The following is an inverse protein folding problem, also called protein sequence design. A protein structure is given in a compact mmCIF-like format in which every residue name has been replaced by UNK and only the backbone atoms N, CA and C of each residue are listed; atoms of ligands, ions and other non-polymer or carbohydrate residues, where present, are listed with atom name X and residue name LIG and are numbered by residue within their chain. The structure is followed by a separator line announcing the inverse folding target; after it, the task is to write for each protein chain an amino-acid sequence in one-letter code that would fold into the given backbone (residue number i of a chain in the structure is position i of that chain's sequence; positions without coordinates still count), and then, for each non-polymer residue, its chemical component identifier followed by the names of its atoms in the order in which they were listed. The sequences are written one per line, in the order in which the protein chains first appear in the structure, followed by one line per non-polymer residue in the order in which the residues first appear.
data_IF_948484581347
#
_entry.id   IF_948484581347
#
_cell.length_a   1.000
_cell.length_b   1.000
_cell.length_c   1.000
_cell.angle_alpha   90.00
_cell.angle_beta   90.00
_cell.angle_gamma   90.00
#
_symmetry.space_group_name_H-M   'P 1'
#
loop_
_entity.id
_entity.type
_entity.pdbx_description
1 polymer ?
#
# COMPACT_ATOMS: atom_id res chain seq x y z
N UNK A 1 7.38 -28.83 14.77
CA UNK A 1 6.13 -28.47 14.02
C UNK A 1 6.57 -28.11 12.19
N UNK A 2 6.57 -28.40 11.17
CA UNK A 2 7.20 -27.97 10.28
C UNK A 2 5.60 -27.47 9.42
N UNK A 3 6.28 -26.39 9.65
CA UNK A 3 4.99 -25.10 9.91
C UNK A 3 4.66 -24.65 8.58
N UNK A 4 4.94 -24.97 6.90
CA UNK A 4 4.57 -24.61 5.50
C UNK A 4 5.50 -24.90 4.76
N UNK A 5 5.39 -24.53 3.69
CA UNK A 5 6.33 -24.70 2.15
C UNK A 5 6.00 -23.11 1.81
N UNK A 6 7.15 -22.51 1.40
CA UNK A 6 7.47 -21.55 0.98
C UNK A 6 8.18 -21.27 -0.23
N UNK A 7 8.06 -21.04 -1.43
CA UNK A 7 9.02 -20.77 -2.57
C UNK A 7 9.53 -19.29 -2.78
N UNK A 8 10.30 -19.19 -3.01
CA UNK A 8 11.14 -18.03 -3.52
C UNK A 8 11.55 -17.95 -5.05
N UNK A 9 10.96 -17.18 -6.19
CA UNK A 9 11.24 -17.50 -7.24
C UNK A 9 11.78 -15.72 -8.20
N UNK A 10 12.59 -15.50 -8.81
CA UNK A 10 12.85 -14.48 -9.23
C UNK A 10 13.74 -14.31 -10.22
N UNK A 11 14.22 -12.77 -10.75
CA UNK A 11 15.19 -12.77 -11.83
C UNK A 11 16.25 -11.80 -11.02
N UNK A 12 17.46 -12.22 -11.09
CA UNK A 12 18.66 -11.13 -10.91
C UNK A 12 19.63 -10.56 -11.85
N UNK A 13 19.68 -9.29 -12.11
CA UNK A 13 20.31 -8.92 -13.07
C UNK A 13 21.19 -7.75 -12.96
N UNK A 14 22.52 -7.91 -13.61
CA UNK A 14 23.40 -6.52 -13.34
C UNK A 14 24.38 -6.10 -14.93
N UNK A 15 24.03 -4.81 -14.65
CA UNK A 15 25.14 -4.40 -15.97
C UNK A 15 26.09 -3.36 -15.06
N UNK A 16 27.71 -3.35 -15.76
CA UNK A 16 28.56 -2.51 -15.48
C UNK A 16 28.90 -1.96 -16.91
N UNK A 17 29.01 -0.51 -16.75
CA UNK A 17 29.22 0.33 -17.96
C UNK A 17 30.78 0.57 -17.25
N UNK A 18 32.00 0.96 -18.41
CA UNK A 18 32.79 1.98 -18.11
C UNK A 18 32.90 2.71 -19.61
N UNK A 19 32.12 3.98 -20.00
CA UNK A 19 32.32 4.25 -21.11
C UNK A 19 33.07 5.44 -21.24
N UNK A 20 33.28 6.10 -20.60
CA UNK A 20 34.88 6.98 -20.60
C UNK A 20 35.97 6.24 -19.75
N UNK A 21 36.78 5.67 -20.70
CA UNK A 21 38.17 6.02 -19.54
C UNK A 21 39.14 6.12 -20.19
N UNK A 22 40.31 7.01 -19.90
CA UNK A 22 41.02 7.73 -20.11
C UNK A 22 42.68 8.20 -18.95
N UNK A 23 43.37 8.85 -19.20
CA UNK A 23 44.25 9.31 -18.26
C UNK A 23 43.95 10.48 -17.54
N UNK A 24 42.71 11.25 -17.67
CA UNK A 24 42.45 12.49 -17.19
C UNK A 24 41.35 12.26 -16.75
N UNK A 25 39.76 11.35 -17.55
CA UNK A 25 38.82 10.99 -16.54
C UNK A 25 38.37 9.16 -16.86
N UNK A 26 37.73 8.81 -15.81
CA UNK A 26 37.17 7.64 -15.43
C UNK A 26 35.71 7.90 -15.20
N UNK A 27 34.40 7.16 -15.96
CA UNK A 27 33.48 7.14 -16.12
C UNK A 27 33.08 5.65 -15.17
N UNK A 28 32.34 5.06 -14.34
CA UNK A 28 31.87 3.77 -14.10
C UNK A 28 30.51 4.36 -13.67
N UNK A 29 29.57 3.14 -14.13
CA UNK A 29 28.02 3.21 -14.32
C UNK A 29 27.85 1.30 -14.15
N UNK A 30 26.78 1.44 -12.74
CA UNK A 30 26.22 0.43 -12.52
C UNK A 30 24.82 0.34 -12.05
N UNK A 31 24.49 -0.66 -12.75
CA UNK A 31 22.99 -0.44 -11.96
C UNK A 31 23.07 -2.95 -11.81
N UNK A 32 21.87 -3.17 -10.68
CA UNK A 32 21.89 -3.94 -10.20
C UNK A 32 20.02 -4.00 -10.16
N UNK A 33 19.45 -5.09 -10.90
CA UNK A 33 18.03 -5.02 -10.62
C UNK A 33 17.61 -6.82 -10.21
N UNK A 34 17.20 -6.05 -8.90
CA UNK A 34 16.24 -7.62 -8.68
C UNK A 34 14.48 -7.92 -8.74
N UNK A 35 14.00 -8.71 -9.26
CA UNK A 35 12.45 -8.84 -9.32
C UNK A 35 12.62 -10.29 -8.03
N UNK A 36 11.93 -10.72 -6.86
CA UNK A 36 11.37 -11.53 -6.15
C UNK A 36 10.14 -11.68 -5.73
N UNK A 37 9.69 -12.76 -5.77
CA UNK A 37 8.26 -13.09 -5.13
C UNK A 37 8.28 -14.35 -4.87
N UNK A 38 7.90 -13.94 -2.98
CA UNK A 38 7.46 -15.39 -1.98
C UNK A 38 6.25 -15.69 -2.39
N UNK A 39 5.94 -16.97 -1.88
CA UNK A 39 4.96 -17.73 -2.24
C UNK A 39 4.59 -18.61 -1.19
N UNK A 40 3.64 -18.81 -0.46
CA UNK A 40 3.31 -19.68 0.66
C UNK A 40 2.27 -21.19 -0.11
N UNK A 41 3.08 -21.96 -0.34
CA UNK A 41 2.45 -22.89 -1.16
C UNK A 41 1.38 -23.91 -0.19
N UNK A 42 1.93 -24.23 0.95
CA UNK A 42 1.20 -25.31 1.93
C UNK A 42 1.17 -24.47 3.64
N UNK A 43 0.66 -25.11 4.46
CA UNK A 43 0.47 -25.01 5.97
C UNK A 43 0.62 -26.65 6.15
N UNK A 44 0.35 -26.07 7.60
CA UNK A 44 -0.45 -27.74 8.20
C UNK A 44 -1.60 -27.39 7.66
N UNK A 45 -2.43 -28.88 7.68
CA UNK A 45 -3.70 -28.86 7.18
C UNK A 45 -4.72 -28.11 8.15
N UNK A 46 -4.21 -28.14 9.13
CA UNK A 46 -5.31 -27.46 10.05
C UNK A 46 -5.15 -25.88 10.27
N UNK A 47 -4.49 -25.49 9.18
CA UNK A 47 -4.14 -24.24 9.63
C UNK A 47 -3.78 -23.48 7.93
N UNK A 48 -4.99 -22.41 7.61
CA UNK A 48 -5.39 -21.90 6.22
C UNK A 48 -4.81 -20.41 5.90
N UNK A 49 -4.50 -19.85 7.27
CA UNK A 49 -4.08 -18.28 7.09
C UNK A 49 -3.10 -18.11 8.47
N UNK A 50 -1.71 -17.41 8.64
CA UNK A 50 -1.18 -17.34 9.97
C UNK A 50 -0.75 -16.04 10.22
N UNK A 51 -0.88 -14.91 11.24
CA UNK A 51 -0.42 -13.89 11.44
C UNK A 51 1.29 -14.07 11.35
N UNK A 52 1.50 -12.97 10.41
CA UNK A 52 3.12 -13.02 10.51
C UNK A 52 3.44 -12.17 11.08
N UNK A 53 5.01 -12.92 12.17
CA UNK A 53 5.12 -12.24 13.57
C UNK A 53 4.39 -11.79 14.53
N UNK A 54 3.18 -12.01 14.31
CA UNK A 54 1.98 -12.33 15.50
C UNK A 54 1.44 -11.09 14.84
N UNK A 55 1.27 -10.36 13.90
CA UNK A 55 0.56 -9.21 13.29
C UNK A 55 -1.07 -10.01 13.00
N UNK A 56 -1.89 -8.80 12.96
CA UNK A 56 -3.22 -8.82 13.10
C UNK A 56 -3.63 -8.79 11.61
N UNK A 57 -2.81 -7.75 10.86
CA UNK A 57 -3.03 -7.51 9.48
C UNK A 57 -1.99 -7.77 8.54
N UNK A 58 -1.02 -8.61 8.58
CA UNK A 58 -0.08 -8.96 8.04
C UNK A 58 -0.17 -10.40 7.99
N UNK A 59 -0.58 -11.61 6.94
CA UNK A 59 -0.67 -12.85 7.05
C UNK A 59 0.30 -13.40 5.64
N UNK A 60 0.18 -14.59 6.24
CA UNK A 60 1.17 -16.05 5.17
C UNK A 60 -0.50 -16.43 5.14
N UNK A 61 -0.65 -16.62 4.15
CA UNK A 61 -1.90 -17.51 3.55
C UNK A 61 -1.95 -18.26 2.37
N UNK A 62 -2.21 -20.04 2.62
CA UNK A 62 -2.03 -20.87 1.45
C UNK A 62 -2.66 -19.97 -0.18
N UNK A 63 -1.71 -20.28 -1.01
CA UNK A 63 -2.39 -19.57 -2.12
C UNK A 63 -1.86 -18.32 -2.56
N UNK A 64 -1.25 -17.63 -1.64
CA UNK A 64 -0.63 -15.84 -1.66
C UNK A 64 0.83 -15.84 -1.34
N UNK A 65 1.22 -14.84 -1.33
CA UNK A 65 2.54 -14.15 -1.64
C UNK A 65 2.70 -14.10 0.18
N UNK A 66 4.04 -14.32 0.54
CA UNK A 66 3.84 -14.33 2.03
C UNK A 66 3.73 -12.87 2.67
N UNK A 67 3.45 -12.14 3.70
CA UNK A 67 3.35 -10.56 4.09
C UNK A 67 2.08 -10.18 3.11
N UNK A 68 0.74 -10.40 3.25
CA UNK A 68 -0.27 -9.70 2.46
C UNK A 68 -0.60 -9.02 3.86
N UNK A 69 -1.13 -7.91 3.34
CA UNK A 69 -1.58 -6.94 3.82
C UNK A 69 -3.17 -7.24 3.84
N UNK A 70 -3.71 -7.73 4.80
CA UNK A 70 -5.44 -8.19 5.11
C UNK A 70 -6.24 -7.34 5.68
N UNK A 71 -7.06 -6.21 5.46
CA UNK A 71 -7.24 -5.11 6.26
C UNK A 71 -9.30 -5.18 5.81
N UNK A 72 -10.01 -4.60 6.70
CA UNK A 72 -11.19 -4.39 6.35
C UNK A 72 -10.83 -2.85 5.50
N UNK A 73 -12.12 -2.79 4.59
CA UNK A 73 -12.28 -2.03 3.51
C UNK A 73 -13.94 -1.53 3.68
N UNK A 74 -14.39 -0.85 2.83
CA UNK A 74 -15.38 -0.54 2.38
C UNK A 74 -15.91 -1.26 1.71
N UNK A 75 -17.39 -1.56 1.83
CA UNK A 75 -18.21 -2.21 0.96
C UNK A 75 -18.66 -1.69 -0.39
N UNK A 76 -18.53 -2.41 -1.36
CA UNK A 76 -18.53 -1.80 -3.03
C UNK A 76 -19.59 -2.78 -3.83
N UNK A 77 -20.22 -1.53 -4.46
CA UNK A 77 -21.20 -2.24 -5.30
C UNK A 77 -20.62 -2.99 -6.39
N UNK A 78 -20.98 -3.89 -7.43
CA UNK A 78 -20.53 -4.20 -8.52
C UNK A 78 -19.85 -3.73 -9.62
N UNK A 79 -19.72 -1.88 -9.75
CA UNK A 79 -19.25 -1.51 -10.05
C UNK A 79 -18.10 -0.23 -9.53
N UNK A 80 -17.67 -0.94 -8.54
CA UNK A 80 -16.71 -0.91 -7.25
C UNK A 80 -16.76 0.69 -6.44
N UNK A 81 -17.81 0.98 -6.76
CA UNK A 81 -18.47 2.61 -5.67
C UNK A 81 -18.86 2.20 -4.29
N UNK A 82 -18.13 2.72 -3.59
CA UNK A 82 -18.41 2.46 -1.69
C UNK A 82 -19.75 2.84 -1.56
N UNK A 83 -20.46 2.22 -1.27
CA UNK A 83 -21.86 1.43 -0.60
C UNK A 83 -21.90 3.21 0.97
N UNK A 84 -22.95 3.99 0.63
CA UNK A 84 -23.20 4.80 1.51
C UNK A 84 -24.57 4.36 2.35
N UNK A 85 -24.77 4.67 3.48
CA UNK A 85 -26.31 4.89 3.74
C UNK A 85 -27.17 6.29 3.08
N UNK A 86 -28.47 5.79 2.79
CA UNK A 86 -29.21 6.57 2.28
C UNK A 86 -29.49 7.95 3.09
N UNK A 87 -29.56 8.14 4.41
CA UNK A 87 -30.00 9.10 4.93
C UNK A 87 -28.65 10.06 6.05
N UNK A 88 -27.94 9.14 6.17
CA UNK A 88 -26.73 9.83 6.51
C UNK A 88 -25.26 10.21 5.88
N UNK A 89 -25.28 9.49 4.35
CA UNK A 89 -24.35 9.26 3.75
C UNK A 89 -23.11 9.08 3.77
N UNK A 90 -23.28 8.23 5.38
CA UNK A 90 -21.92 7.38 5.58
C UNK A 90 -21.36 6.33 4.88
N UNK A 91 -20.30 6.11 4.56
CA UNK A 91 -19.53 4.79 3.65
C UNK A 91 -19.81 3.49 5.25
N UNK A 92 -20.54 2.23 4.35
CA UNK A 92 -20.53 1.05 4.85
C UNK A 92 -18.83 0.05 4.76
N UNK A 93 -18.54 -0.61 5.53
CA UNK A 93 -17.72 -1.59 5.54
C UNK A 93 -18.32 -2.67 5.02
N UNK A 94 -16.76 -3.18 4.40
CA UNK A 94 -17.14 -5.00 4.12
C UNK A 94 -17.87 -5.88 5.15
N UNK A 95 -18.22 -6.68 4.95
CA UNK A 95 -18.77 -8.27 6.01
C UNK A 95 -16.78 -8.77 5.81
N UNK A 96 -16.32 -8.91 4.46
CA UNK A 96 -14.76 -9.52 4.20
C UNK A 96 -13.83 -8.72 4.24
N UNK A 97 -12.59 -8.79 4.87
CA UNK A 97 -11.03 -8.06 5.04
C UNK A 97 -10.52 -8.55 3.11
N UNK A 98 -9.96 -7.30 3.02
CA UNK A 98 -9.27 -7.49 1.70
C UNK A 98 -8.45 -7.43 1.19
N UNK A 99 -7.47 -7.74 0.52
CA UNK A 99 -5.99 -8.26 0.39
C UNK A 99 -5.43 -6.94 -0.20
N UNK A 100 -4.67 -5.70 0.30
CA UNK A 100 -4.50 -4.52 -0.43
C UNK A 100 -3.07 -5.05 -0.65
N UNK A 101 -2.18 -5.45 -0.45
CA UNK A 101 -0.85 -5.72 -1.53
C UNK A 101 0.24 -6.63 -0.25
N UNK A 102 1.64 -6.27 -0.65
CA UNK A 102 2.09 -7.15 0.00
C UNK A 102 3.39 -6.19 0.98
N UNK A 103 4.09 -6.35 2.03
CA UNK A 103 4.87 -5.71 2.45
C UNK A 103 6.49 -5.67 1.73
N UNK A 104 6.59 -6.95 1.10
CA UNK A 104 7.73 -6.62 0.61
C UNK A 104 8.12 -6.71 -1.09
N UNK A 105 8.74 -5.72 -0.81
CA UNK A 105 9.47 -4.89 -2.19
C UNK A 105 9.58 -6.25 -3.56
N UNK A 106 9.02 -5.84 -4.19
CA UNK A 106 8.90 -7.06 -5.54
C UNK A 106 10.14 -6.62 -6.58
N UNK A 107 9.97 -5.17 -6.52
CA UNK A 107 11.50 -4.59 -7.40
C UNK A 107 12.39 -3.88 -6.42
N UNK A 108 13.76 -3.71 -6.86
CA UNK A 108 14.67 -3.65 -6.06
C UNK A 108 15.45 -3.42 -7.17
N UNK A 109 16.03 -2.08 -7.17
CA UNK A 109 17.01 -1.22 -8.62
C UNK A 109 17.99 -0.57 -7.86
N UNK A 110 19.43 -1.18 -8.16
CA UNK A 110 20.14 -0.43 -7.28
C UNK A 110 21.20 0.59 -8.74
N UNK A 111 21.63 1.71 -8.59
CA UNK A 111 22.48 2.48 -9.36
C UNK A 111 23.40 3.02 -8.85
N UNK A 112 25.12 2.87 -9.43
CA UNK A 112 25.72 3.48 -9.04
C UNK A 112 26.82 4.25 -10.24
N UNK A 113 27.02 5.54 -9.73
CA UNK A 113 27.67 6.01 -10.48
C UNK A 113 29.33 6.60 -9.79
N UNK A 114 30.24 6.60 -10.35
CA UNK A 114 31.74 7.17 -10.44
C UNK A 114 32.42 7.48 -11.25
N UNK A 115 32.44 8.95 -11.22
CA UNK A 115 32.98 9.86 -11.77
C UNK A 115 34.37 10.39 -11.08
N UNK A 116 35.48 10.13 -12.09
CA UNK A 116 37.10 10.65 -11.87
C UNK A 116 37.03 11.50 -12.90
N UNK A 117 38.01 12.51 -12.30
CA UNK A 117 38.62 13.89 -12.82
C UNK A 117 39.76 13.88 -12.09
N UNK A 118 40.77 13.67 -12.84
CA UNK A 118 42.35 13.27 -12.05
C UNK A 118 42.48 12.81 -10.55
N UNK A 119 42.47 13.32 -10.15
CA UNK A 119 42.66 13.42 -8.71
C UNK A 119 41.57 13.70 -7.29
N UNK A 120 40.43 13.97 -8.70
CA UNK A 120 39.14 14.18 -7.94
C UNK A 120 38.04 13.02 -8.21
N UNK A 121 37.43 12.40 -7.40
CA UNK A 121 36.47 11.36 -7.59
C UNK A 121 35.37 11.67 -6.86
N UNK A 122 34.45 11.40 -7.17
CA UNK A 122 32.67 11.85 -7.22
C UNK A 122 32.00 10.61 -7.15
N UNK A 123 31.34 9.88 -6.39
CA UNK A 123 30.75 8.72 -6.48
C UNK A 123 29.06 9.03 -5.73
N UNK A 124 27.99 8.07 -6.57
CA UNK A 124 26.83 8.30 -6.08
C UNK A 124 26.08 7.21 -5.86
N UNK A 125 25.64 6.92 -5.20
CA UNK A 125 24.38 5.74 -4.85
C UNK A 125 22.99 5.96 -5.34
N UNK A 126 22.35 5.80 -5.87
CA UNK A 126 21.06 5.71 -5.99
C UNK A 126 20.18 4.27 -5.83
N UNK A 127 19.06 4.27 -5.01
CA UNK A 127 18.20 2.87 -4.71
C UNK A 127 17.14 3.16 -5.06
N UNK A 128 16.00 2.18 -5.92
CA UNK A 128 14.46 2.31 -6.01
C UNK A 128 13.83 1.08 -5.42
N UNK A 129 13.06 1.50 -4.62
CA UNK A 129 12.07 0.06 -3.90
C UNK A 129 10.75 -0.18 -4.67
N UNK A 130 10.16 -0.83 -5.09
CA UNK A 130 9.04 -0.14 -5.37
C UNK A 130 8.27 -1.90 -5.93
N UNK A 131 6.66 -1.84 -5.93
CA UNK A 131 5.57 -3.05 -6.01
C UNK A 131 5.37 -3.69 -4.75
N UNK A 132 5.27 -2.43 -3.98
CA UNK A 132 5.08 -3.07 -2.36
C UNK A 132 4.44 -2.05 -1.84
N UNK A 133 3.89 -2.51 -0.30
CA UNK A 133 3.36 -1.76 0.49
C UNK A 133 3.39 -1.36 2.06
N UNK A 134 3.18 -0.83 2.60
CA UNK A 134 2.92 -0.41 3.95
C UNK A 134 2.01 -0.06 5.10
N UNK A 135 1.87 -0.51 5.97
CA UNK A 135 0.49 -0.64 7.04
C UNK A 135 0.91 0.45 7.88
N UNK A 136 0.18 1.73 8.02
CA UNK A 136 0.39 3.05 9.01
C UNK A 136 -0.62 3.02 9.59
N UNK A 137 -1.47 1.81 9.93
CA UNK A 137 -3.20 2.06 10.29
C UNK A 137 -3.24 2.70 11.81
N UNK A 138 -2.29 2.43 13.22
CA UNK A 138 -2.71 2.74 14.57
C UNK A 138 -2.16 4.36 14.28
N UNK A 139 -0.79 4.92 13.31
CA UNK A 139 -0.77 6.37 13.23
C UNK A 139 -1.36 6.76 12.59
N UNK A 140 -2.24 6.21 11.53
CA UNK A 140 -3.07 7.11 10.77
C UNK A 140 -4.23 7.29 11.47
N UNK A 141 -4.76 6.02 11.56
CA UNK A 141 -6.20 6.12 12.71
C UNK A 141 -5.89 7.01 13.96
N UNK A 142 -4.79 7.05 14.55
CA UNK A 142 -4.77 8.35 15.57
C UNK A 142 -4.57 9.69 15.41
N UNK A 143 -3.87 10.10 14.01
CA UNK A 143 -4.07 10.91 13.06
C UNK A 143 -5.17 11.95 12.57
N UNK A 144 -6.27 10.63 12.21
CA UNK A 144 -7.47 11.23 11.95
C UNK A 144 -8.34 11.25 13.28
N UNK A 145 -8.24 10.59 14.25
CA UNK A 145 -8.84 10.70 15.48
C UNK A 145 -8.51 12.11 16.10
N UNK A 146 -7.51 12.40 16.22
CA UNK A 146 -6.61 13.96 16.86
C UNK A 146 -6.89 15.22 16.05
N UNK A 147 -7.52 14.88 14.98
CA UNK A 147 -7.42 15.43 13.46
C UNK A 147 -6.25 16.16 12.97
N UNK A 148 -5.57 15.88 13.24
CA UNK A 148 -3.64 16.16 12.59
C UNK A 148 -3.67 16.22 11.32
N UNK A 149 -4.48 15.02 10.92
CA UNK A 149 -3.81 13.87 9.45
C UNK A 149 -4.53 15.09 8.57
N UNK A 150 -3.67 15.59 7.15
CA UNK A 150 -4.59 16.17 6.37
C UNK A 150 -5.52 15.43 5.35
N UNK A 151 -5.69 13.90 5.76
CA UNK A 151 -7.11 13.75 5.49
C UNK A 151 -8.44 14.14 6.30
N UNK A 152 -8.30 14.52 7.44
CA UNK A 152 -9.21 15.37 8.56
C UNK A 152 -9.41 16.49 8.09
N UNK A 153 -8.24 16.99 7.09
CA UNK A 153 -8.92 18.74 6.95
C UNK A 153 -9.72 18.66 5.37
N UNK A 154 -9.65 17.82 4.42
CA UNK A 154 -10.57 17.49 3.35
C UNK A 154 -11.68 17.75 3.34
N UNK A 155 -12.24 18.52 2.58
CA UNK A 155 -13.15 19.29 2.13
C UNK A 155 -13.78 20.56 3.17
N UNK A 156 -12.62 21.16 3.82
CA UNK A 156 -12.50 22.14 4.52
C UNK A 156 -13.34 21.60 5.97
N UNK A 157 -13.54 20.91 6.31
CA UNK A 157 -14.32 19.95 7.49
C UNK A 157 -15.96 19.78 6.94
N UNK A 158 -15.83 20.52 6.01
CA UNK A 158 -18.03 20.70 5.23
C UNK A 158 -18.42 18.82 5.43
N UNK A 159 -19.36 18.98 4.83
CA UNK A 159 -20.52 17.81 4.40
C UNK A 159 -19.80 17.99 2.65
N UNK A 160 -19.65 16.57 2.30
CA UNK A 160 -19.25 16.33 1.28
C UNK A 160 -20.22 15.03 1.28
N UNK A 161 -20.34 14.74 -0.29
CA UNK A 161 -20.69 13.39 -1.11
C UNK A 161 -19.56 12.26 -0.86
N UNK A 162 -19.51 11.44 -0.48
CA UNK A 162 -18.23 10.87 -0.28
C UNK A 162 -18.21 10.41 -1.82
N UNK A 163 -16.65 10.60 -2.44
CA UNK A 163 -16.30 10.39 -3.82
C UNK A 163 -16.49 8.89 -4.17
N UNK A 164 -17.04 8.87 -5.24
CA UNK A 164 -17.63 7.32 -6.33
C UNK A 164 -18.03 6.62 -5.12
N UNK A 165 -19.41 7.20 -4.65
CA UNK A 165 -20.04 6.07 -4.07
C UNK A 165 -21.49 6.21 -4.37
N UNK A 166 -22.24 4.88 -3.89
CA UNK A 166 -23.47 4.32 -4.05
C UNK A 166 -24.75 5.00 -3.35
N UNK A 167 -26.01 3.99 -3.37
CA UNK A 167 -26.47 3.98 -2.14
C UNK A 167 -27.60 3.07 -3.16
N UNK A 168 -28.31 2.44 -2.21
CA UNK A 168 -29.76 1.50 -2.12
C UNK A 168 -30.55 2.23 -2.49
N UNK A 169 -31.13 2.17 -3.87
CA UNK A 169 -32.43 3.17 -4.26
C UNK A 169 -33.54 1.43 -4.39
N UNK A 170 -34.45 1.75 -3.50
CA UNK A 170 -35.79 0.35 -3.37
C UNK A 170 -36.55 0.72 -4.47
N UNK A 171 -36.50 1.83 -5.27
CA UNK A 171 -37.82 1.96 -5.89
C UNK A 171 -37.10 1.33 -7.28
N UNK A 172 -35.92 1.40 -7.61
CA UNK A 172 -34.83 0.24 -8.64
C UNK A 172 -34.57 -0.83 -8.37
N UNK A 173 -34.62 -1.23 -7.27
CA UNK A 173 -34.05 -2.27 -6.67
C UNK A 173 -32.13 -2.54 -7.05
N UNK A 174 -32.10 -1.25 -7.01
CA UNK A 174 -30.24 -1.25 -7.41
C UNK A 174 -29.67 -0.37 -6.40
N UNK A 175 -28.34 -1.02 -7.06
CA UNK A 175 -27.28 0.48 -6.40
C UNK A 175 -27.61 1.50 -7.38
N UNK A 176 -27.50 2.45 -7.41
CA UNK A 176 -27.38 3.95 -8.10
C UNK A 176 -26.55 5.00 -7.51
N UNK A 177 -25.48 5.38 -8.58
CA UNK A 177 -24.65 6.50 -8.28
C UNK A 177 -24.99 7.86 -7.18
N UNK A 178 -24.34 8.15 -5.91
CA UNK A 178 -24.38 8.85 -5.43
C UNK A 178 -23.76 10.74 -5.73
N UNK A 179 -24.89 11.39 -5.99
CA UNK A 179 -24.01 12.44 -6.28
C UNK A 179 -24.24 13.55 -5.95
N UNK A 180 -25.23 13.58 -4.51
CA UNK A 180 -25.96 15.03 -3.91
C UNK A 180 -26.51 14.42 -2.25
N UNK A 181 -25.96 13.03 -1.87
CA UNK A 181 -25.91 12.41 -0.35
C UNK A 181 -24.86 12.90 0.13
N UNK A 182 -24.53 14.13 0.87
CA UNK A 182 -23.51 14.16 1.93
C UNK A 182 -23.29 13.61 2.96
N UNK A 183 -22.20 13.34 3.65
CA UNK A 183 -22.51 12.73 4.93
C UNK A 183 -22.72 13.74 6.25
N UNK A 184 -23.82 13.17 6.78
CA UNK A 184 -24.46 14.07 7.88
C UNK A 184 -23.86 14.74 8.73
N UNK A 185 -22.27 14.74 8.73
CA UNK A 185 -21.15 15.08 9.62
C UNK A 185 -19.60 14.99 8.85
N UNK A 186 -19.29 16.22 8.36
CA UNK A 186 -17.89 16.18 7.68
C UNK A 186 -16.60 16.87 8.17
N UNK A 187 -16.96 16.54 9.79
CA UNK A 187 -15.88 16.84 10.62
C UNK A 187 -15.75 15.45 11.48
N UNK A 188 -15.57 15.71 13.12
CA UNK A 188 -15.72 14.73 14.13
C UNK A 188 -16.29 13.80 13.75
N UNK A 189 -17.60 13.88 13.55
CA UNK A 189 -18.76 12.93 13.01
C UNK A 189 -18.57 11.90 12.10
N UNK A 190 -17.56 12.36 11.10
CA UNK A 190 -17.06 11.36 10.12
C UNK A 190 -15.43 10.71 10.35
N UNK A 191 -14.37 11.93 10.49
CA UNK A 191 -13.26 11.93 10.32
C UNK A 191 -12.31 10.78 12.13
N UNK A 192 -12.77 11.25 12.76
CA UNK A 192 -12.70 10.29 14.30
C UNK A 192 -13.32 9.20 14.73
N UNK A 193 -14.63 8.85 13.63
CA UNK A 193 -15.58 8.14 13.90
C UNK A 193 -14.77 6.21 13.45
N UNK A 194 -15.15 5.05 14.33
CA UNK A 194 -14.49 4.00 14.28
C UNK A 194 -15.17 3.23 13.30
N UNK A 195 -16.51 3.20 12.99
CA UNK A 195 -17.14 2.70 12.23
C UNK A 195 -17.19 2.80 10.69
N UNK A 196 -16.98 4.34 10.45
CA UNK A 196 -17.62 5.15 9.30
C UNK A 196 -15.92 5.44 8.20
N UNK A 197 -14.68 5.49 9.45
CA UNK A 197 -13.12 5.79 8.72
C UNK A 197 -12.58 5.34 9.41
N UNK A 198 -11.67 5.45 10.80
CA UNK A 198 -11.12 4.89 11.06
C UNK A 198 -10.72 3.16 11.58
N UNK A 199 -12.19 2.58 11.61
CA UNK A 199 -12.03 0.76 11.36
C UNK A 199 -11.72 0.17 10.27
N UNK A 200 -12.02 1.51 8.68
CA UNK A 200 -11.81 1.02 7.77
C UNK A 200 -10.19 0.89 7.49
N UNK A 201 -9.47 0.10 7.77
CA UNK A 201 -8.04 -0.14 7.99
C UNK A 201 -7.48 0.32 6.51
N UNK A 202 -7.99 -0.15 5.68
CA UNK A 202 -7.30 0.45 4.11
C UNK A 202 -6.79 1.40 3.76
N UNK A 203 -7.61 2.81 4.75
CA UNK A 203 -7.09 4.11 4.54
C UNK A 203 -6.05 4.15 4.74
N UNK A 204 -5.34 3.18 5.76
CA UNK A 204 -4.19 3.36 6.16
C UNK A 204 -2.97 2.68 5.56
N UNK A 205 -3.37 2.09 4.29
CA UNK A 205 -2.18 1.01 3.80
C UNK A 205 -1.65 1.82 2.39
N UNK A 206 -0.30 2.44 2.31
CA UNK A 206 -0.01 2.96 1.27
C UNK A 206 1.28 2.09 0.75
N UNK A 207 1.06 2.77 -0.55
CA UNK A 207 2.45 2.43 -1.51
C UNK A 207 3.79 2.58 -0.97
N UNK A 208 4.65 1.71 -0.51
CA UNK A 208 6.06 2.10 -0.28
C UNK A 208 6.75 2.10 -1.47
N UNK A 209 6.50 2.59 -2.44
CA UNK A 209 7.57 2.81 -3.67
C UNK A 209 8.26 4.06 -3.39
N UNK A 210 9.64 3.99 -3.79
CA UNK A 210 10.45 4.97 -3.45
C UNK A 210 12.20 5.12 -4.44
N UNK A 211 11.96 6.09 -4.39
CA UNK A 211 13.78 6.63 -4.98
C UNK A 211 14.55 6.92 -3.67
N UNK A 212 15.79 7.03 -3.68
CA UNK A 212 16.48 7.51 -2.22
C UNK A 212 17.96 7.55 -2.87
N UNK A 213 18.20 8.53 -3.20
CA UNK A 213 19.65 9.15 -2.74
C UNK A 213 20.58 8.76 -1.77
N UNK A 214 21.01 7.29 -1.76
CA UNK A 214 21.49 6.70 -0.53
C UNK A 214 22.89 7.37 0.09
N UNK A 215 24.02 7.72 -0.92
CA UNK A 215 25.10 7.91 -0.67
C UNK A 215 25.66 8.61 -1.70
N UNK A 216 26.65 10.15 -1.54
CA UNK A 216 27.39 10.81 -2.45
C UNK A 216 28.91 11.09 -1.08
#
# INVERSE_FOLDING_TARGET
LNTGEVTNKGIETALRLNPIRTRDWDLRFGINYTHNKNFLKSLHPQTKRIGVNGSGVIFAEEGYEVNQIVVPDYARDEQGRVIVDINTGYPSRATESTRIGNTTPKHRLGVDLSLRWKDFTVSSVFEYRGGYYFASIEQGSTMDFIGSSARSAYYNRERFVFPNSSYWDESKGAYVENTNITVSDGGSGFWTNSTYNRGTNSNYVYSGDYWKWREL
#
